data_IF_675964922393
#
_entry.id   IF_675964922393
#
_cell.length_a   1.000
_cell.length_b   1.000
_cell.length_c   1.000
_cell.angle_alpha   90.00
_cell.angle_beta   90.00
_cell.angle_gamma   90.00
#
_symmetry.space_group_name_H-M   'P 1'
#
loop_
_entity.id
_entity.type
_entity.pdbx_description
1 polymer ?
#
# COMPACT_ATOMS: atom_id res chain seq x y z
N UNK A 1 61.34 -32.53 -53.64
CA UNK A 1 61.13 -32.42 -52.20
C UNK A 1 60.18 -31.05 -52.03
N UNK A 2 58.92 -31.46 -51.96
CA UNK A 2 58.15 -30.18 -51.92
C UNK A 2 57.90 -30.35 -50.36
N UNK A 3 58.17 -29.63 -49.09
CA UNK A 3 57.42 -29.23 -47.70
C UNK A 3 56.20 -28.25 -48.25
N UNK A 4 54.74 -29.15 -47.29
CA UNK A 4 54.02 -28.91 -47.42
C UNK A 4 53.64 -27.81 -46.01
N UNK A 5 53.40 -26.74 -45.61
CA UNK A 5 53.04 -26.04 -44.45
C UNK A 5 51.71 -26.17 -44.63
N UNK A 6 51.01 -26.93 -43.14
CA UNK A 6 49.87 -26.72 -42.48
C UNK A 6 49.91 -25.67 -42.06
N UNK A 7 49.29 -24.52 -42.43
CA UNK A 7 48.62 -23.48 -41.44
C UNK A 7 47.43 -24.05 -40.65
N UNK A 8 47.07 -24.48 -39.78
CA UNK A 8 46.12 -24.92 -38.54
C UNK A 8 45.46 -23.23 -38.68
N UNK A 9 44.71 -23.10 -38.68
CA UNK A 9 43.75 -21.43 -38.22
C UNK A 9 42.91 -22.19 -36.95
N UNK A 10 43.29 -21.71 -35.57
CA UNK A 10 42.77 -21.57 -34.48
C UNK A 10 41.90 -20.10 -34.87
N UNK A 11 40.38 -20.91 -35.01
CA UNK A 11 39.78 -20.11 -34.43
C UNK A 11 39.28 -19.80 -33.18
N UNK A 12 39.84 -18.61 -32.54
CA UNK A 12 39.18 -18.16 -31.43
C UNK A 12 37.69 -17.68 -31.02
N UNK A 13 36.82 -18.71 -30.51
CA UNK A 13 36.25 -18.30 -30.11
C UNK A 13 35.56 -16.99 -28.93
N UNK A 14 35.87 -16.29 -28.85
CA UNK A 14 35.69 -14.86 -28.01
C UNK A 14 34.13 -14.83 -27.42
N UNK A 15 34.03 -15.74 -26.57
CA UNK A 15 32.78 -15.51 -25.97
C UNK A 15 32.92 -14.37 -25.38
N UNK A 16 31.93 -13.24 -26.28
CA UNK A 16 31.86 -11.89 -25.59
C UNK A 16 30.59 -11.71 -24.33
N UNK A 17 31.34 -12.14 -23.53
CA UNK A 17 30.69 -12.02 -21.87
C UNK A 17 30.44 -10.42 -22.12
N UNK A 18 29.48 -10.08 -22.30
CA UNK A 18 28.99 -8.92 -22.02
C UNK A 18 28.35 -8.73 -20.48
N UNK A 19 30.05 -8.10 -20.06
CA UNK A 19 29.74 -7.74 -18.62
C UNK A 19 27.95 -6.63 -18.40
N UNK A 20 26.71 -7.03 -18.30
CA UNK A 20 26.12 -6.43 -18.24
C UNK A 20 26.26 -5.67 -16.73
N UNK A 21 26.25 -4.41 -16.70
CA UNK A 21 26.54 -3.69 -15.97
C UNK A 21 24.96 -3.54 -14.58
N UNK A 22 25.35 -4.21 -14.00
CA UNK A 22 24.47 -4.12 -12.39
C UNK A 22 23.43 -3.03 -12.82
N UNK A 23 22.38 -3.33 -13.01
CA UNK A 23 21.13 -1.99 -12.83
C UNK A 23 21.00 -1.25 -11.37
N UNK A 24 20.95 -0.62 -11.07
CA UNK A 24 20.94 0.15 -9.61
C UNK A 24 19.93 0.88 -9.49
N UNK A 25 18.43 0.12 -8.40
CA UNK A 25 17.45 1.20 -8.10
C UNK A 25 17.54 1.03 -6.64
N UNK A 26 16.75 2.51 -6.64
CA UNK A 26 16.57 2.87 -5.27
C UNK A 26 15.19 2.77 -5.20
N UNK A 27 14.76 2.20 -4.14
CA UNK A 27 12.91 2.17 -3.64
C UNK A 27 12.63 2.58 -2.92
N UNK A 28 11.93 4.03 -2.90
CA UNK A 28 11.47 4.63 -1.86
C UNK A 28 10.30 4.26 -1.00
N UNK A 29 10.51 3.69 0.50
CA UNK A 29 9.47 3.15 1.10
C UNK A 29 9.01 4.32 2.52
N UNK A 30 7.71 4.18 2.63
CA UNK A 30 7.20 5.34 3.97
C UNK A 30 7.03 4.64 5.23
N UNK A 31 7.20 3.23 5.37
CA UNK A 31 7.16 3.15 6.66
C UNK A 31 8.37 2.76 6.99
N UNK A 32 8.55 2.18 8.42
CA UNK A 32 9.55 1.78 9.45
C UNK A 32 10.12 0.13 8.70
N UNK A 33 11.64 -0.12 9.01
CA UNK A 33 12.16 -1.48 8.44
C UNK A 33 10.69 -2.42 8.96
N UNK A 34 10.76 -1.99 10.16
CA UNK A 34 9.96 -3.40 10.76
C UNK A 34 8.68 -3.06 10.32
N UNK A 35 8.05 -2.51 9.38
CA UNK A 35 6.77 -2.53 9.02
C UNK A 35 6.89 -3.98 7.79
N UNK A 36 5.52 -4.56 8.27
CA UNK A 36 5.33 -5.71 7.12
C UNK A 36 5.67 -5.72 5.98
N UNK A 37 5.11 -4.27 5.43
CA UNK A 37 5.42 -3.88 3.80
C UNK A 37 7.26 -3.70 3.73
N UNK A 38 7.66 -3.04 4.57
CA UNK A 38 8.98 -2.85 4.22
C UNK A 38 9.66 -3.93 4.48
N UNK A 39 9.28 -5.21 5.00
CA UNK A 39 10.33 -6.20 5.09
C UNK A 39 9.56 -7.01 4.18
N UNK A 40 8.45 -7.35 3.30
CA UNK A 40 8.40 -7.90 1.86
C UNK A 40 8.88 -6.97 0.87
N UNK A 41 9.01 -5.86 1.60
CA UNK A 41 9.51 -5.18 -0.40
C UNK A 41 11.24 -5.50 -0.15
N UNK A 42 11.94 -5.69 1.30
CA UNK A 42 13.36 -6.31 1.08
C UNK A 42 13.38 -7.90 0.65
N UNK A 43 12.54 -8.56 0.75
CA UNK A 43 12.40 -9.76 0.37
C UNK A 43 12.39 -9.49 -1.23
N UNK A 44 11.16 -8.84 -2.00
CA UNK A 44 10.97 -8.46 -2.91
C UNK A 44 12.40 -8.52 -3.78
N UNK A 45 13.35 -7.01 -3.30
CA UNK A 45 14.54 -6.60 -3.61
C UNK A 45 15.41 -8.00 -3.72
N UNK A 46 15.20 -8.76 -2.43
CA UNK A 46 16.40 -10.00 -2.61
C UNK A 46 16.36 -10.80 -3.75
N UNK A 47 14.90 -11.05 -3.62
CA UNK A 47 14.32 -12.48 -4.66
C UNK A 47 15.09 -11.73 -6.36
N UNK A 48 14.72 -10.10 -6.47
CA UNK A 48 15.12 -9.55 -7.79
C UNK A 48 16.75 -9.68 -8.28
N UNK A 49 17.68 -9.50 -6.87
CA UNK A 49 19.02 -9.48 -7.26
C UNK A 49 19.41 -11.35 -7.35
N UNK A 50 19.01 -11.81 -6.55
CA UNK A 50 19.14 -13.98 -6.27
C UNK A 50 18.65 -14.10 -7.75
N UNK A 51 17.93 -13.75 -8.46
CA UNK A 51 17.19 -14.33 -9.68
C UNK A 51 17.54 -13.91 -11.02
N UNK A 52 18.03 -12.89 -10.65
CA UNK A 52 18.87 -11.76 -11.73
C UNK A 52 20.36 -12.20 -11.92
N UNK A 53 20.74 -13.01 -11.02
CA UNK A 53 22.32 -12.48 -11.06
C UNK A 53 23.02 -11.59 -10.75
N UNK A 54 22.20 -11.03 -9.72
CA UNK A 54 22.78 -9.11 -9.93
C UNK A 54 22.75 -8.12 -11.24
N UNK A 55 21.75 -8.51 -11.88
CA UNK A 55 21.57 -8.07 -13.23
C UNK A 55 20.68 -6.67 -12.45
N UNK A 56 19.98 -6.86 -12.01
CA UNK A 56 19.22 -5.86 -11.18
C UNK A 56 19.50 -5.96 -10.01
N UNK A 57 19.58 -4.82 -8.94
CA UNK A 57 20.04 -4.85 -7.48
C UNK A 57 19.19 -3.48 -7.41
N UNK A 58 18.01 -3.79 -5.91
CA UNK A 58 17.33 -2.79 -5.48
C UNK A 58 17.63 -2.59 -4.31
N UNK A 59 18.04 -1.26 -3.79
CA UNK A 59 18.13 -1.22 -2.44
C UNK A 59 17.06 -0.49 -2.16
N UNK A 60 16.69 -0.80 -0.61
CA UNK A 60 15.01 -0.45 -0.24
C UNK A 60 15.36 1.02 0.96
N UNK A 61 14.65 2.13 0.74
CA UNK A 61 14.85 3.41 1.43
C UNK A 61 13.95 3.22 2.62
N UNK A 62 13.54 2.64 3.71
CA UNK A 62 12.40 2.59 4.49
C UNK A 62 12.54 4.21 5.25
N UNK A 63 11.39 4.04 6.02
CA UNK A 63 11.07 5.40 7.31
C UNK A 63 10.76 7.06 6.29
N UNK A 64 10.46 6.72 4.83
CA UNK A 64 10.84 8.10 3.95
C UNK A 64 12.00 8.84 4.15
N UNK A 65 12.86 8.20 4.01
CA UNK A 65 14.41 8.70 4.54
C UNK A 65 14.72 9.15 2.64
N UNK A 66 14.35 8.52 1.75
CA UNK A 66 14.80 9.04 0.45
C UNK A 66 13.58 9.93 0.01
N UNK A 67 11.96 9.69 0.38
CA UNK A 67 11.34 10.84 0.04
C UNK A 67 10.10 10.69 1.07
N UNK A 68 9.56 11.14 1.74
CA UNK A 68 8.65 11.22 2.23
C UNK A 68 6.99 10.22 1.92
N UNK A 69 6.44 10.02 2.35
CA UNK A 69 4.97 9.01 1.97
C UNK A 69 4.30 10.02 0.85
N UNK A 70 4.07 11.31 1.01
CA UNK A 70 3.65 12.29 -0.05
C UNK A 70 4.08 12.33 -0.89
N UNK A 71 5.19 11.87 -0.99
CA UNK A 71 6.14 12.82 -2.26
C UNK A 71 6.47 11.33 -2.96
N UNK A 72 6.21 10.01 -2.77
CA UNK A 72 6.88 8.44 -3.25
C UNK A 72 6.12 8.76 -4.83
N UNK A 73 4.55 8.63 -4.99
CA UNK A 73 3.99 8.67 -6.25
C UNK A 73 4.72 9.64 -7.68
N UNK A 74 4.76 10.72 -7.10
CA UNK A 74 5.45 11.98 -7.74
C UNK A 74 6.78 11.94 -7.95
N UNK A 75 7.76 11.27 -6.92
CA UNK A 75 8.67 10.91 -7.33
C UNK A 75 9.40 9.33 -8.38
N UNK A 76 8.58 8.95 -7.98
CA UNK A 76 8.38 7.58 -8.85
C UNK A 76 8.00 8.34 -10.71
N UNK A 77 7.13 8.91 -10.24
CA UNK A 77 6.16 9.56 -11.74
C UNK A 77 7.31 10.21 -12.50
N UNK A 78 8.56 11.31 -11.67
CA UNK A 78 9.30 12.00 -12.31
C UNK A 78 10.07 11.29 -12.78
N UNK A 79 10.58 9.74 -12.11
CA UNK A 79 11.62 9.09 -12.25
C UNK A 79 12.85 10.16 -11.44
N UNK A 80 12.55 10.05 -10.79
CA UNK A 80 13.84 10.86 -9.33
C UNK A 80 14.13 9.42 -8.93
N UNK A 81 13.71 8.46 -8.80
CA UNK A 81 13.93 6.99 -8.47
C UNK A 81 13.06 6.39 -8.82
N UNK A 82 13.30 5.01 -9.34
CA UNK A 82 12.98 4.42 -10.42
C UNK A 82 11.98 3.08 -9.70
N UNK A 83 11.58 3.19 -8.70
CA UNK A 83 10.55 2.46 -7.98
C UNK A 83 10.27 2.80 -6.04
N UNK A 84 8.93 2.52 -6.06
CA UNK A 84 8.53 2.58 -4.57
C UNK A 84 7.34 2.01 -4.09
N UNK A 85 7.21 2.22 -3.56
CA UNK A 85 5.73 1.79 -2.49
C UNK A 85 5.00 3.39 -2.16
N UNK A 86 3.61 3.08 -2.03
CA UNK A 86 2.27 4.11 -1.43
C UNK A 86 1.37 3.39 -1.52
N UNK A 87 0.82 3.68 -0.80
CA UNK A 87 -0.60 3.47 -0.19
C UNK A 87 -1.71 4.60 -1.65
N UNK A 88 -2.37 3.67 -2.01
CA UNK A 88 -3.45 3.64 -3.43
C UNK A 88 -4.39 4.76 -2.76
N UNK A 89 -5.04 4.68 -2.45
CA UNK A 89 -5.71 5.41 -1.65
C UNK A 89 -5.90 6.84 -1.11
N UNK A 90 -4.30 7.72 -0.97
CA UNK A 90 -4.11 8.60 -0.56
C UNK A 90 -4.03 9.43 -1.55
N UNK A 91 -4.06 8.86 -3.50
CA UNK A 91 -4.02 9.51 -4.73
C UNK A 91 -5.23 9.52 -5.33
N UNK A 92 -6.63 9.62 -4.25
CA UNK A 92 -8.29 9.29 -4.64
C UNK A 92 -7.88 11.13 -5.17
N UNK A 93 -7.59 12.28 -4.99
CA UNK A 93 -7.62 13.31 -5.59
C UNK A 93 -6.85 13.42 -7.05
N UNK A 94 -6.39 12.59 -7.62
CA UNK A 94 -5.26 12.54 -9.27
C UNK A 94 -6.51 11.29 -9.90
N UNK A 95 -6.43 10.71 -9.17
CA UNK A 95 -7.76 9.46 -10.24
C UNK A 95 -8.54 8.63 -8.65
N UNK A 96 -9.91 8.84 -9.10
CA UNK A 96 -11.11 8.53 -8.20
C UNK A 96 -10.88 6.86 -8.05
N UNK A 97 -10.50 6.54 -9.01
CA UNK A 97 -10.26 4.72 -9.39
C UNK A 97 -9.13 4.13 -7.90
N UNK A 98 -8.35 5.33 -7.70
CA UNK A 98 -7.32 4.96 -6.49
C UNK A 98 -8.46 5.14 -5.20
N UNK A 99 -9.37 4.95 -4.61
CA UNK A 99 -9.97 4.96 -3.55
C UNK A 99 -10.97 3.69 -3.54
N UNK A 100 -11.16 3.32 -4.36
CA UNK A 100 -12.03 1.90 -4.38
C UNK A 100 -12.17 0.75 -3.38
N UNK A 101 -10.95 0.68 -2.70
CA UNK A 101 -9.95 -0.50 -1.90
C UNK A 101 -10.08 0.35 -0.59
N UNK A 102 -11.19 2.04 -0.80
CA UNK A 102 -10.97 2.39 0.65
C UNK A 102 -12.26 2.95 1.14
N UNK A 103 -13.46 2.47 0.24
CA UNK A 103 -14.74 2.49 0.15
C UNK A 103 -15.44 1.89 1.33
N UNK A 104 -15.98 2.59 2.68
CA UNK A 104 -16.20 2.08 3.68
C UNK A 104 -16.90 0.99 3.52
N UNK A 105 -17.29 -0.27 3.88
CA UNK A 105 -18.01 -1.14 3.56
C UNK A 105 -17.98 -2.10 2.54
N UNK A 106 -17.23 -1.92 1.46
CA UNK A 106 -17.70 -2.53 -0.11
C UNK A 106 -16.56 -3.97 0.50
N UNK A 107 -15.93 -3.76 0.77
CA UNK A 107 -15.21 -5.55 1.69
C UNK A 107 -14.49 -5.32 2.51
N UNK A 108 -14.73 -6.24 3.60
CA UNK A 108 -14.84 -5.96 4.68
C UNK A 108 -14.07 -7.74 5.16
N UNK A 109 -13.93 -8.55 3.90
CA UNK A 109 -12.81 -9.92 4.22
C UNK A 109 -11.71 -9.93 3.70
N UNK A 110 -10.68 -10.36 3.86
CA UNK A 110 -9.33 -10.67 2.95
C UNK A 110 -10.31 -11.24 1.17
N UNK A 111 -10.66 -12.02 1.62
CA UNK A 111 -11.37 -12.72 0.17
C UNK A 111 -12.16 -11.73 -0.58
N UNK A 112 -12.86 -10.60 -0.26
CA UNK A 112 -13.30 -9.76 -0.66
C UNK A 112 -12.65 -8.68 -1.33
N UNK A 113 -11.61 -8.44 0.10
CA UNK A 113 -10.48 -6.96 -0.57
C UNK A 113 -9.94 -8.29 -2.20
N UNK A 114 -9.72 -9.13 -1.74
CA UNK A 114 -8.92 -10.09 -3.49
C UNK A 114 -10.02 -9.83 -4.24
N UNK A 115 -10.66 -10.27 -4.63
CA UNK A 115 -12.34 -9.85 -5.32
C UNK A 115 -12.27 -8.73 -5.59
N UNK A 116 -12.07 -7.79 -4.83
CA UNK A 116 -11.93 -6.32 -5.14
C UNK A 116 -11.18 -5.82 -6.00
N UNK A 117 -9.80 -6.63 -5.46
CA UNK A 117 -8.67 -5.72 -6.43
C UNK A 117 -8.48 -6.69 -7.69
N UNK A 118 -9.09 -7.70 -8.09
CA UNK A 118 -8.97 -8.37 -9.06
C UNK A 118 -9.98 -7.79 -9.83
N UNK A 119 -11.23 -7.38 -9.55
CA UNK A 119 -12.14 -6.64 -10.35
C UNK A 119 -12.02 -5.37 -10.62
N UNK A 120 -11.11 -5.17 -9.89
CA UNK A 120 -10.39 -3.06 -10.42
C UNK A 120 -9.25 -3.10 -11.20
N UNK A 121 -8.26 -4.22 -10.67
CA UNK A 121 -7.25 -3.98 -11.75
C UNK A 121 -6.94 -3.22 -13.10
N UNK A 122 -8.07 -3.85 -13.85
CA UNK A 122 -7.73 -3.40 -15.27
C UNK A 122 -7.51 -1.56 -15.12
N UNK A 123 -8.52 -1.20 -14.91
CA UNK A 123 -8.88 0.55 -14.32
C UNK A 123 -7.82 1.03 -13.34
N UNK A 124 -7.02 0.40 -12.49
CA UNK A 124 -6.25 0.65 -11.71
C UNK A 124 -4.64 0.69 -12.78
N UNK A 125 -4.73 -0.45 -13.24
CA UNK A 125 -3.45 -0.11 -14.26
C UNK A 125 -3.67 0.66 -15.50
N UNK A 126 -4.38 0.85 -16.11
CA UNK A 126 -5.07 1.89 -17.06
C UNK A 126 -4.76 3.39 -16.26
N UNK A 127 -5.27 3.85 -14.92
CA UNK A 127 -5.14 5.03 -14.35
C UNK A 127 -3.32 5.47 -13.67
N UNK A 128 -2.91 4.07 -14.02
CA UNK A 128 -1.40 4.51 -13.33
C UNK A 128 -0.69 4.27 -14.63
N UNK A 129 -0.87 3.80 -15.65
CA UNK A 129 0.00 3.78 -16.80
C UNK A 129 -0.30 5.03 -17.71
N UNK A 130 -1.32 5.72 -17.50
CA UNK A 130 -1.82 7.71 -17.90
C UNK A 130 -0.87 8.41 -17.07
N UNK A 131 -0.57 8.07 -15.70
CA UNK A 131 0.40 8.39 -15.07
C UNK A 131 1.82 8.17 -15.14
N UNK A 132 2.32 7.14 -16.16
CA UNK A 132 3.56 6.63 -16.08
C UNK A 132 4.05 6.02 -15.34
N UNK A 133 3.86 5.42 -15.03
CA UNK A 133 4.09 4.04 -13.55
C UNK A 133 3.21 2.79 -13.72
N UNK A 134 4.20 1.80 -13.85
CA UNK A 134 3.58 0.69 -13.84
C UNK A 134 3.05 -0.05 -12.59
N UNK A 135 2.30 -0.65 -12.31
CA UNK A 135 2.19 -1.78 -11.16
C UNK A 135 2.97 -3.17 -11.39
N UNK A 136 3.73 -3.05 -10.07
CA UNK A 136 4.00 -4.52 -10.18
C UNK A 136 3.40 -5.50 -9.19
N UNK A 137 3.13 -5.02 -7.97
CA UNK A 137 2.47 -5.88 -7.30
C UNK A 137 1.43 -5.02 -5.97
N UNK A 138 0.19 -5.43 -5.53
CA UNK A 138 -0.51 -4.54 -4.57
C UNK A 138 -0.09 -5.91 -2.86
N UNK A 139 -0.28 -5.08 -1.99
CA UNK A 139 -0.18 -5.46 -0.95
C UNK A 139 -1.09 -5.03 0.34
N UNK A 140 -1.85 -5.34 1.39
CA UNK A 140 -3.08 -5.14 1.23
C UNK A 140 -2.52 -4.92 3.20
N UNK A 141 -3.17 -3.69 3.74
CA UNK A 141 -3.27 -3.60 5.36
C UNK A 141 -4.10 -4.16 5.40
N UNK A 142 -3.89 -4.34 7.42
CA UNK A 142 -5.10 -5.14 7.90
C UNK A 142 -6.62 -4.75 7.54
N UNK A 143 -7.57 -5.32 8.23
CA UNK A 143 -8.45 -4.05 7.76
C UNK A 143 -8.75 -3.14 8.88
N UNK A 144 -9.51 -2.12 8.60
CA UNK A 144 -9.09 -0.94 9.55
C UNK A 144 -10.14 -0.83 10.71
N UNK A 145 -9.44 -0.44 11.75
CA UNK A 145 -10.19 0.15 13.12
C UNK A 145 -10.55 1.11 13.46
N UNK A 146 -11.13 1.47 14.52
CA UNK A 146 -11.44 2.66 15.38
C UNK A 146 -10.38 3.15 16.12
N UNK A 147 -9.77 4.03 16.86
CA UNK A 147 -8.76 4.55 17.45
C UNK A 147 -9.64 5.76 18.51
N UNK A 148 -9.64 5.88 19.50
CA UNK A 148 -9.82 6.86 20.18
C UNK A 148 -9.47 7.20 21.87
N UNK A 149 -9.07 8.45 22.34
CA UNK A 149 -8.36 8.83 22.84
C UNK A 149 -9.23 8.73 24.60
N UNK A 150 -10.80 8.92 24.06
CA UNK A 150 -11.94 8.25 25.14
C UNK A 150 -12.77 7.01 24.64
N UNK A 151 -13.86 7.00 25.58
CA UNK A 151 -14.58 5.77 25.32
C UNK A 151 -16.09 6.31 24.20
N UNK A 152 -16.30 5.80 23.37
CA UNK A 152 -17.29 5.81 21.74
C UNK A 152 -18.19 4.66 21.94
N UNK A 153 -19.59 5.33 21.90
CA UNK A 153 -20.89 4.43 22.02
C UNK A 153 -21.56 4.77 21.26
N UNK A 154 -21.89 6.39 20.95
CA UNK A 154 -22.86 6.89 20.20
C UNK A 154 -21.71 7.78 19.41
N UNK A 155 -22.11 8.14 17.84
CA UNK A 155 -21.98 9.65 17.21
C UNK A 155 -21.36 10.77 18.07
N UNK A 156 -22.19 10.96 18.93
CA UNK A 156 -21.90 13.06 20.04
C UNK A 156 -21.07 12.38 20.45
N UNK A 157 -20.28 10.95 21.05
CA UNK A 157 -19.45 10.88 21.80
C UNK A 157 -17.75 11.41 20.94
N UNK A 158 -17.99 11.33 19.77
CA UNK A 158 -16.87 11.83 18.71
C UNK A 158 -16.77 13.19 18.30
N UNK A 159 -18.18 13.54 18.36
CA UNK A 159 -18.28 15.15 17.82
C UNK A 159 -17.13 16.19 18.53
N UNK A 160 -16.66 16.89 17.09
CA UNK A 160 -15.63 18.02 17.97
C UNK A 160 -14.21 17.39 17.91
N UNK A 161 -13.75 15.79 18.10
CA UNK A 161 -12.62 15.56 18.68
C UNK A 161 -11.79 15.73 16.68
N UNK A 162 -10.46 16.21 16.97
CA UNK A 162 -9.63 15.95 15.94
C UNK A 162 -8.98 14.81 15.53
N UNK A 163 -9.64 14.52 14.38
CA UNK A 163 -9.49 13.35 13.91
C UNK A 163 -8.21 12.79 12.50
N UNK A 164 -6.76 12.20 12.67
CA UNK A 164 -6.08 11.70 12.13
C UNK A 164 -7.07 11.28 10.53
N UNK A 165 -6.90 11.80 9.24
CA UNK A 165 -6.79 11.54 7.75
C UNK A 165 -5.70 11.21 7.40
N UNK A 166 -5.58 9.87 6.62
CA UNK A 166 -4.50 9.96 5.92
C UNK A 166 -5.34 9.74 4.06
N UNK A 167 -6.55 9.37 3.74
CA UNK A 167 -6.63 9.59 2.30
C UNK A 167 -8.29 11.05 1.89
N UNK A 168 -8.61 10.72 1.20
CA UNK A 168 -9.32 11.63 1.14
C UNK A 168 -11.49 10.78 1.84
N UNK A 169 -11.09 9.74 1.60
CA UNK A 169 -12.40 8.79 1.97
C UNK A 169 -12.30 8.98 3.58
N UNK A 170 -11.33 9.00 4.68
CA UNK A 170 -11.01 9.02 5.85
C UNK A 170 -11.35 10.62 6.51
N UNK A 171 -10.64 11.32 5.70
CA UNK A 171 -11.53 13.03 5.93
C UNK A 171 -13.06 12.87 5.63
N UNK A 172 -13.85 12.44 4.72
CA UNK A 172 -14.68 12.72 4.65
C UNK A 172 -15.89 11.88 5.89
N UNK A 173 -15.27 10.61 6.18
CA UNK A 173 -15.66 9.84 7.40
C UNK A 173 -15.84 10.81 8.00
N UNK A 174 -14.63 11.74 8.90
CA UNK A 174 -14.72 12.41 9.93
C UNK A 174 -16.03 13.37 9.85
N UNK A 175 -16.10 14.39 8.51
CA UNK A 175 -16.96 15.22 8.55
C UNK A 175 -18.35 14.73 8.80
N UNK A 176 -18.71 13.55 8.53
CA UNK A 176 -19.82 12.55 8.59
C UNK A 176 -19.94 11.99 10.43
N UNK A 177 -18.98 12.05 10.71
CA UNK A 177 -19.23 12.06 12.26
C UNK A 177 -19.25 13.23 12.91
N UNK A 178 -19.25 14.25 12.52
CA UNK A 178 -18.99 15.71 13.39
C UNK A 178 -17.85 15.58 13.63
N UNK A 179 -16.53 15.19 13.45
CA UNK A 179 -15.19 14.94 13.88
C UNK A 179 -14.33 16.30 12.77
N UNK A 180 -13.00 16.93 13.54
CA UNK A 180 -12.28 17.74 12.43
C UNK A 180 -11.13 17.44 11.86
N UNK A 181 -11.02 16.67 10.54
CA UNK A 181 -10.13 15.96 9.91
C UNK A 181 -9.06 17.15 9.89
N UNK A 182 -7.81 16.56 9.84
CA UNK A 182 -6.39 16.71 9.57
C UNK A 182 -5.93 15.65 8.76
N UNK A 183 -5.00 15.58 8.17
CA UNK A 183 -4.21 15.29 7.12
C UNK A 183 -2.74 14.65 7.58
N UNK A 184 -2.36 13.50 8.56
CA UNK A 184 -1.20 13.62 9.11
C UNK A 184 -0.45 11.88 8.50
N UNK A 185 0.65 12.29 8.08
CA UNK A 185 1.08 10.99 7.29
C UNK A 185 1.73 10.12 8.79
N UNK A 186 1.69 8.59 8.18
CA UNK A 186 2.07 7.87 9.40
C UNK A 186 3.45 7.62 10.52
N UNK A 187 4.59 8.48 9.03
CA UNK A 187 5.55 8.70 10.23
C UNK A 187 5.49 9.64 11.60
N UNK A 188 4.25 10.73 11.44
CA UNK A 188 4.06 11.80 12.38
C UNK A 188 3.15 11.44 13.73
N UNK A 189 2.10 9.91 13.24
CA UNK A 189 1.12 10.09 14.17
C UNK A 189 1.82 10.07 15.74
N UNK A 190 2.91 9.59 16.05
CA UNK A 190 3.12 8.86 17.66
C UNK A 190 2.71 10.74 18.42
N UNK A 191 3.77 11.52 17.36
CA UNK A 191 3.41 12.97 17.74
C UNK A 191 2.59 13.81 17.70
N UNK A 192 1.78 13.09 16.67
CA UNK A 192 0.56 13.83 16.50
C UNK A 192 -0.84 13.75 17.83
N UNK A 193 -0.48 12.49 18.29
CA UNK A 193 -1.47 12.11 19.62
C UNK A 193 -0.96 12.38 20.61
N UNK A 194 0.44 12.22 21.03
CA UNK A 194 1.17 13.16 22.15
C UNK A 194 1.09 14.42 22.41
N UNK A 195 0.80 15.16 21.25
CA UNK A 195 0.70 16.64 21.34
C UNK A 195 -0.33 17.28 21.60
N UNK A 196 -2.00 16.25 21.11
CA UNK A 196 -2.91 16.35 20.72
C UNK A 196 -3.37 17.46 19.35
N UNK A 197 -3.22 17.24 18.41
CA UNK A 197 -2.90 17.32 16.94
C UNK A 197 -4.00 16.48 17.11
N UNK A 198 -4.08 15.17 17.12
CA UNK A 198 -4.94 14.10 17.01
C UNK A 198 -5.63 13.43 18.13
N UNK A 199 -6.71 13.09 18.19
CA UNK A 199 -7.66 12.43 19.31
C UNK A 199 -8.10 11.14 18.42
N UNK A 200 -8.52 10.91 17.91
CA UNK A 200 -9.09 9.76 16.63
C UNK A 200 -8.56 9.37 15.69
N UNK A 201 -8.96 8.58 15.18
CA UNK A 201 -8.76 8.11 13.68
C UNK A 201 -9.24 6.51 13.21
N UNK A 202 -9.45 6.23 11.87
CA UNK A 202 -9.82 5.19 11.31
C UNK A 202 -8.04 4.57 10.60
N UNK A 203 -7.73 3.34 11.40
CA UNK A 203 -6.71 2.73 10.76
C UNK A 203 -6.10 1.30 11.13
N UNK A 204 -5.32 0.53 10.53
CA UNK A 204 -4.80 -0.23 11.04
C UNK A 204 -4.28 -0.91 12.41
N UNK A 205 -4.52 -2.09 12.12
CA UNK A 205 -3.72 -2.74 13.68
C UNK A 205 -2.10 -2.63 13.63
N UNK A 206 -1.74 -2.61 12.55
CA UNK A 206 -0.15 -2.71 12.27
C UNK A 206 -0.01 -0.97 12.35
N UNK A 207 -0.50 -0.17 11.67
CA UNK A 207 -0.25 1.27 11.81
C UNK A 207 0.02 1.86 13.14
N UNK A 208 -1.37 1.31 14.24
CA UNK A 208 -1.33 1.50 15.97
C UNK A 208 -0.20 0.61 16.54
N UNK A 209 0.67 -0.29 16.16
CA UNK A 209 1.31 -1.38 17.06
C UNK A 209 2.46 -0.32 16.73
N UNK A 210 3.08 -0.13 15.20
CA UNK A 210 4.34 0.36 14.53
C UNK A 210 4.46 1.33 15.28
N UNK A 211 3.23 2.57 15.81
CA UNK A 211 3.03 3.92 16.54
C UNK A 211 3.27 3.54 17.69
N UNK A 212 3.31 2.63 18.86
CA UNK A 212 3.01 2.31 19.77
C UNK A 212 1.84 3.17 20.42
N UNK A 213 0.40 3.10 19.42
CA UNK A 213 -0.34 4.13 19.94
C UNK A 213 -1.42 3.96 21.21
N UNK A 214 -0.81 2.56 21.97
CA UNK A 214 -1.37 2.32 23.68
C UNK A 214 -1.11 3.38 24.71
N UNK A 215 0.28 4.03 24.20
CA UNK A 215 1.15 5.52 25.07
C UNK A 215 0.29 6.69 24.84
N UNK A 216 -0.86 6.71 23.90
CA UNK A 216 -1.78 7.82 23.79
C UNK A 216 -3.36 8.05 23.68
N UNK A 217 -3.63 6.36 23.02
CA UNK A 217 -4.91 6.14 23.01
C UNK A 217 -5.22 4.93 23.76
N UNK A 218 -6.75 5.05 24.39
CA UNK A 218 -6.98 4.45 25.40
C UNK A 218 -8.02 3.21 24.61
N UNK A 219 -8.61 3.30 23.52
CA UNK A 219 -9.86 2.69 22.98
C UNK A 219 -9.55 2.75 21.38
N UNK A 220 -9.83 1.42 21.12
CA UNK A 220 -9.41 0.47 19.91
C UNK A 220 -10.93 -0.43 19.71
N UNK A 221 -11.78 0.08 18.40
CA UNK A 221 -12.77 -0.57 18.40
C UNK A 221 -12.84 -1.05 16.57
N UNK A 222 -12.54 -2.81 16.47
CA UNK A 222 -12.68 -3.41 15.50
C UNK A 222 -13.58 -3.53 14.90
N UNK A 223 -13.79 -2.29 13.80
CA UNK A 223 -15.12 -1.67 13.03
C UNK A 223 -14.39 -2.66 11.61
N UNK A 224 -13.20 -2.93 11.13
CA UNK A 224 -13.12 -3.91 10.17
C UNK A 224 -13.85 -3.35 8.90
N UNK A 225 -13.83 -2.17 8.77
CA UNK A 225 -14.11 -0.93 7.60
C UNK A 225 -14.14 -1.16 6.03
N UNK A 226 -12.88 -1.17 6.28
CA UNK A 226 -12.11 -1.88 4.43
C UNK A 226 -10.76 -2.29 4.82
N UNK A 227 -10.20 -3.06 3.96
CA UNK A 227 -8.55 -3.07 3.93
C UNK A 227 -7.68 -2.58 3.42
N UNK A 228 -7.28 -1.28 3.30
CA UNK A 228 -6.93 -0.59 1.88
C UNK A 228 -5.69 -1.05 1.44
N UNK A 229 -5.00 -0.89 0.49
CA UNK A 229 -3.73 -1.11 -0.16
C UNK A 229 -2.67 -0.30 -0.56
N UNK A 230 -1.47 -0.55 -0.04
CA UNK A 230 0.23 -0.05 -0.74
C UNK A 230 -0.15 -0.82 -2.57
N UNK A 231 0.60 -0.36 -3.42
CA UNK A 231 1.26 -0.65 -4.28
C UNK A 231 2.55 -0.45 -4.49
N UNK A 232 3.80 -1.17 -5.30
CA UNK A 232 4.76 -1.26 -5.45
C UNK A 232 4.83 -1.08 -6.86
N UNK A 233 4.89 0.66 -7.26
CA UNK A 233 5.12 1.05 -8.55
C UNK A 233 6.87 1.32 -9.43
N UNK A 234 6.86 1.24 -10.54
CA UNK A 234 7.94 1.62 -11.06
C UNK A 234 7.59 2.42 -12.46
N UNK A 235 8.70 3.14 -12.55
CA UNK A 235 8.40 5.00 -13.39
C UNK A 235 8.73 3.65 -15.11
N UNK A 236 7.25 3.97 -15.86
CA UNK A 236 7.58 3.21 -17.21
C UNK A 236 8.54 3.22 -17.90
N UNK A 237 9.50 4.32 -17.69
CA UNK A 237 10.38 4.20 -18.94
C UNK A 237 11.90 3.65 -18.05
N UNK A 238 11.87 3.82 -16.56
CA UNK A 238 12.84 2.72 -16.34
C UNK A 238 12.65 1.37 -16.48
N UNK A 239 11.25 0.90 -16.30
CA UNK A 239 10.66 -0.73 -16.70
C UNK A 239 11.41 -0.91 -18.07
N UNK A 240 10.80 -0.13 -19.01
CA UNK A 240 10.94 -0.22 -20.16
C UNK A 240 12.61 -0.35 -21.08
N UNK A 241 13.26 -0.30 -19.93
CA UNK A 241 15.22 0.05 -20.28
C UNK A 241 15.53 -1.62 -20.29
N UNK A 242 14.97 -2.25 -18.83
CA UNK A 242 15.07 -3.63 -18.66
C UNK A 242 14.77 -4.41 -20.04
N UNK A 243 15.87 -5.36 -19.63
CA UNK A 243 16.18 -6.04 -20.63
C UNK A 243 14.63 -7.35 -20.26
N UNK A 244 14.00 -8.24 -21.23
CA UNK A 244 13.18 -9.22 -21.28
C UNK A 244 12.90 -10.46 -20.37
N UNK A 245 14.64 -11.27 -19.91
CA UNK A 245 14.47 -11.83 -19.13
C UNK A 245 14.99 -10.99 -17.49
N UNK A 246 15.06 -10.32 -16.93
CA UNK A 246 14.98 -9.11 -15.48
C UNK A 246 13.79 -8.66 -15.71
N UNK A 247 12.87 -8.91 -16.65
CA UNK A 247 11.46 -8.39 -16.40
C UNK A 247 10.91 -9.11 -16.33
N UNK A 248 11.42 -10.71 -16.52
CA UNK A 248 10.67 -11.91 -16.01
C UNK A 248 11.08 -12.00 -14.86
N UNK A 249 12.05 -12.07 -14.36
CA UNK A 249 12.28 -11.88 -12.64
C UNK A 249 11.96 -11.11 -12.15
N UNK A 250 11.39 -9.83 -12.36
CA UNK A 250 11.00 -8.89 -11.34
C UNK A 250 9.90 -9.46 -11.33
N UNK A 251 8.94 -9.73 -12.43
CA UNK A 251 7.61 -9.96 -12.58
C UNK A 251 7.16 -11.38 -11.72
N UNK A 252 8.28 -12.39 -11.20
CA UNK A 252 7.95 -13.30 -10.49
C UNK A 252 7.80 -13.22 -9.52
N UNK A 253 9.04 -12.45 -8.91
CA UNK A 253 9.45 -11.91 -7.58
C UNK A 253 8.46 -11.17 -7.20
N UNK A 254 7.21 -10.11 -7.87
CA UNK A 254 6.45 -9.22 -7.88
C UNK A 254 5.20 -10.27 -7.39
N UNK A 255 4.94 -11.39 -8.15
CA UNK A 255 3.63 -12.19 -7.74
C UNK A 255 3.89 -13.11 -6.29
N UNK A 256 5.45 -13.50 -6.14
CA UNK A 256 5.51 -13.68 -4.97
C UNK A 256 5.57 -13.13 -3.85
N UNK A 257 6.07 -12.39 -3.83
CA UNK A 257 5.68 -11.01 -3.17
C UNK A 257 4.58 -10.49 -2.54
N UNK A 258 3.56 -10.28 -3.07
CA UNK A 258 2.40 -10.31 -3.40
C UNK A 258 1.55 -11.20 -2.85
N UNK A 259 1.69 -12.42 -3.09
CA UNK A 259 1.13 -13.69 -2.17
C UNK A 259 1.51 -13.86 -1.10
N UNK A 260 2.79 -13.57 -0.77
CA UNK A 260 3.59 -13.48 0.91
C UNK A 260 2.74 -12.40 1.52
N UNK A 261 2.56 -11.43 1.02
CA UNK A 261 2.15 -9.81 1.73
C UNK A 261 0.70 -10.02 1.87
N UNK A 262 -0.31 -10.47 1.23
CA UNK A 262 -1.43 -11.12 1.56
C UNK A 262 -1.64 -12.06 2.95
N UNK A 263 -0.67 -13.35 2.73
CA UNK A 263 -1.07 -14.06 3.45
C UNK A 263 -0.26 -13.26 5.11
N UNK A 264 0.81 -12.81 4.85
CA UNK A 264 1.41 -11.98 6.30
C UNK A 264 0.35 -10.86 6.77
N UNK A 265 -0.12 -10.11 5.65
CA UNK A 265 -1.26 -8.95 6.43
C UNK A 265 -2.57 -9.97 7.10
N UNK A 266 -3.02 -10.63 6.69
CA UNK A 266 -3.68 -11.56 7.38
C UNK A 266 -3.37 -12.65 8.37
N UNK A 267 -2.57 -13.00 8.46
CA UNK A 267 -1.74 -13.99 9.91
C UNK A 267 -1.58 -12.61 11.20
N UNK A 268 -1.09 -11.85 10.49
CA UNK A 268 -1.29 -10.32 11.71
C UNK A 268 -2.29 -9.51 12.14
N UNK A 269 -3.35 -10.10 11.29
CA UNK A 269 -4.75 -9.06 11.91
C UNK A 269 -4.85 -8.97 13.12
N UNK A 270 -5.27 -10.27 13.58
CA UNK A 270 -6.08 -10.32 15.56
C UNK A 270 -4.51 -10.77 16.25
N UNK A 271 -3.04 -11.18 16.18
CA UNK A 271 -2.02 -10.23 16.56
C UNK A 271 -2.37 -9.07 16.63
N UNK A 272 -2.15 -8.21 16.04
CA UNK A 272 -2.20 -6.65 16.52
C UNK A 272 -3.00 -6.83 17.26
N UNK A 273 -4.30 -7.33 17.62
CA UNK A 273 -5.74 -6.71 18.36
C UNK A 273 -5.17 -7.26 19.73
N UNK A 274 -4.74 -8.39 19.66
CA UNK A 274 -4.19 -8.91 21.18
C UNK A 274 -2.98 -8.13 21.55
N UNK A 275 -2.09 -7.59 20.70
CA UNK A 275 -1.43 -6.77 20.99
C UNK A 275 -1.87 -5.45 21.97
N UNK A 276 -2.61 -4.60 21.80
CA UNK A 276 -3.36 -4.02 22.29
C UNK A 276 -4.03 -4.04 23.56
N UNK A 277 -4.54 -5.15 23.55
CA UNK A 277 -5.10 -5.63 24.68
C UNK A 277 -4.05 -5.96 25.65
N UNK A 278 -2.95 -6.46 25.48
CA UNK A 278 -1.90 -6.76 26.15
C UNK A 278 -0.82 -5.24 26.62
N UNK A 279 -1.24 -4.48 25.94
CA UNK A 279 -0.48 -3.52 26.22
C UNK A 279 -1.49 -2.14 27.10
N UNK A 280 -3.12 -2.63 27.17
CA UNK A 280 -4.04 -2.20 28.37
C UNK A 280 -4.48 -0.89 27.48
N UNK A 281 -5.01 -1.36 25.77
CA UNK A 281 -5.82 -0.30 25.47
C UNK A 281 -7.02 -1.21 25.67
N UNK A 282 -8.12 -0.59 26.00
CA UNK A 282 -9.46 -1.15 25.65
C UNK A 282 -10.11 -1.34 24.14
N UNK A 283 -9.95 -3.08 24.39
CA UNK A 283 -10.63 -3.56 22.73
C UNK A 283 -11.88 -4.04 22.67
N UNK A 284 -12.87 -3.55 21.85
CA UNK A 284 -14.12 -3.90 21.89
C UNK A 284 -14.60 -3.85 19.85
N UNK A 285 -15.76 -4.41 20.08
CA UNK A 285 -16.56 -4.31 18.62
C UNK A 285 -16.99 -2.81 18.82
N UNK A 286 -17.22 -2.13 17.63
CA UNK A 286 -18.34 -1.16 17.84
C UNK A 286 -19.43 -1.16 18.21
N UNK A 287 -19.93 -0.23 18.98
CA UNK A 287 -21.06 -0.07 19.80
C UNK A 287 -22.51 -0.29 18.17
N UNK A 288 -23.55 -0.97 18.47
CA UNK A 288 -24.68 -0.84 17.00
C UNK A 288 -25.01 0.30 16.63
N UNK A 289 -24.88 1.66 17.27
CA UNK A 289 -25.20 2.82 16.84
C UNK A 289 -23.76 3.49 16.21
N UNK A 290 -22.79 3.38 16.91
CA UNK A 290 -21.65 3.96 16.08
C UNK A 290 -21.44 3.40 14.41
N UNK A 291 -21.34 1.57 14.82
CA UNK A 291 -21.37 0.64 13.73
C UNK A 291 -22.40 1.53 12.71
N UNK A 292 -23.66 1.50 12.58
CA UNK A 292 -24.39 2.22 12.07
C UNK A 292 -24.19 3.37 11.46
N UNK A 293 -23.91 4.39 12.33
CA UNK A 293 -23.17 5.69 11.04
C UNK A 293 -21.73 5.84 10.70
N UNK A 294 -20.94 4.60 10.73
CA UNK A 294 -20.06 4.26 9.96
C UNK A 294 -20.38 3.71 8.56
N UNK A 295 -21.28 2.54 8.58
CA UNK A 295 -22.24 2.18 7.63
C UNK A 295 -22.83 3.41 6.73
N UNK A 296 -23.53 4.32 7.41
CA UNK A 296 -24.58 5.36 7.07
C UNK A 296 -23.63 6.02 6.12
N UNK A 297 -22.15 6.46 7.03
CA UNK A 297 -21.08 7.45 5.83
C UNK A 297 -20.67 6.88 4.85
N UNK A 298 -20.60 5.49 5.45
CA UNK A 298 -19.76 4.16 3.87
C UNK A 298 -20.43 4.07 2.71
N UNK A 299 -22.02 4.27 2.64
CA UNK A 299 -23.14 3.95 2.04
C UNK A 299 -22.89 5.17 0.82
N UNK A 300 -22.85 6.64 1.83
CA UNK A 300 -22.85 8.05 0.99
C UNK A 300 -21.26 7.86 0.18
N UNK A 301 -20.05 7.53 0.92
CA UNK A 301 -18.94 8.15 0.24
C UNK A 301 -19.03 7.06 -1.05
N UNK A 302 -19.85 5.97 -1.32
CA UNK A 302 -19.95 4.95 -2.37
C UNK A 302 -20.77 5.96 -3.31
N UNK A 303 -21.69 6.43 -3.01
CA UNK A 303 -22.67 7.13 -3.80
C UNK A 303 -21.38 8.35 -4.56
N UNK A 304 -20.89 9.51 -3.91
CA UNK A 304 -20.34 10.21 -4.22
C UNK A 304 -19.08 9.48 -5.06
N UNK A 305 -18.44 8.53 -4.85
CA UNK A 305 -17.33 8.29 -5.09
C UNK A 305 -17.89 7.40 -6.75
N UNK A 306 -18.81 6.94 -6.90
CA UNK A 306 -19.29 6.13 -7.97
C UNK A 306 -19.47 7.46 -9.03
N UNK A 307 -19.90 9.03 -8.79
CA UNK A 307 -20.40 10.01 -9.43
C UNK A 307 -18.89 10.30 -9.91
N UNK A 308 -17.93 10.61 -9.52
CA UNK A 308 -16.51 10.79 -9.68
C UNK A 308 -15.63 9.40 -10.75
N UNK A 309 -15.89 8.51 -10.31
CA UNK A 309 -14.98 7.71 -11.16
C UNK A 309 -15.96 7.29 -12.06
N UNK A 310 -17.09 7.70 -12.36
CA UNK A 310 -17.89 7.52 -13.93
C UNK A 310 -18.10 5.81 -14.33
N UNK A 311 -17.60 5.49 -15.50
CA UNK A 311 -17.93 4.61 -16.14
C UNK A 311 -17.13 3.78 -15.83
N UNK A 312 -15.56 3.72 -15.35
CA UNK A 312 -14.65 3.07 -14.92
C UNK A 312 -14.85 2.40 -13.33
N UNK A 313 -15.16 3.32 -12.57
CA UNK A 313 -15.66 2.52 -11.07
C UNK A 313 -16.89 2.03 -11.36
N UNK A 314 -18.19 2.10 -12.39
CA UNK A 314 -19.24 1.23 -12.18
C UNK A 314 -18.86 0.29 -12.94
N UNK A 315 -17.50 0.27 -14.40
CA UNK A 315 -17.55 -1.16 -14.27
C UNK A 315 -16.88 -2.11 -13.68
N UNK A 316 -15.89 -1.88 -12.70
CA UNK A 316 -15.17 -2.40 -11.67
C UNK A 316 -16.01 -2.65 -10.49
N UNK A 317 -16.92 -2.19 -9.86
CA UNK A 317 -17.87 -1.93 -9.23
C UNK A 317 -18.93 -3.40 -9.72
N UNK A 318 -19.20 -3.48 -11.18
CA UNK A 318 -20.07 -4.67 -11.30
C UNK A 318 -19.00 -5.78 -11.90
N UNK A 319 -18.08 -5.51 -11.98
CA UNK A 319 -17.64 -6.63 -11.93
C UNK A 319 -16.89 -7.88 -10.93
N UNK A 320 -16.37 -7.08 -9.80
CA UNK A 320 -16.88 -7.03 -8.50
C UNK A 320 -18.27 -7.93 -7.78
N UNK A 321 -19.23 -7.50 -8.10
CA UNK A 321 -20.40 -7.85 -7.87
C UNK A 321 -20.77 -9.06 -8.52
N UNK A 322 -19.81 -9.38 -9.45
CA UNK A 322 -20.06 -10.86 -10.30
C UNK A 322 -19.44 -12.22 -10.02
N UNK A 323 -18.91 -11.96 -8.97
CA UNK A 323 -17.58 -12.76 -8.33
C UNK A 323 -18.27 -12.98 -7.21
#
# INVERSE_FOLDING_TARGET
MKLKLILASLAALAASTSFSHAEKWDMALAYSATNFHSEMAAEFAKEVADKSDGALEITTHPSGSLFGGAEIFGAVRKGLVPIGERLISALGNENPIYEIDAIPFLATSYDDAMKLYKASKPALEEALSQARVTLLYSCPWPPQGFYSIKEAKVPADVAGLKFRAYNPTTSKIAEYLGMAPTKIEAAELSQAFATGVAEAMISSGATGYDRKLWEHVGYYYDVKAWLPRNMVIVNTKAWDRLDDGVKAVVKEAAANAEAKCWAKSEELDSWYVDQFTEKGMTVAPASPEMKKAFEDAGAKLKEEWLERAGEAGAAALKAYEAM
#
